data_IF_805948082033
#
_entry.id   IF_805948082033
#
_cell.length_a   1.000
_cell.length_b   1.000
_cell.length_c   1.000
_cell.angle_alpha   90.00
_cell.angle_beta   90.00
_cell.angle_gamma   90.00
#
_symmetry.space_group_name_H-M   'P 1'
#
loop_
_entity.id
_entity.type
_entity.pdbx_description
1 polymer ?
#
# COMPACT_ATOMS: atom_id res chain seq x y z
N UNK A 1 47.44 -10.45 -30.28
CA UNK A 1 46.98 -9.64 -28.86
C UNK A 1 45.46 -8.73 -29.14
N UNK A 2 44.51 -9.44 -28.24
CA UNK A 2 43.49 -8.97 -28.74
C UNK A 2 43.01 -8.09 -27.79
N UNK A 3 42.26 -7.11 -28.58
CA UNK A 3 41.48 -5.97 -27.21
C UNK A 3 40.42 -6.61 -27.01
N UNK A 4 40.21 -6.92 -25.60
CA UNK A 4 38.79 -6.71 -25.28
C UNK A 4 38.54 -5.51 -24.84
N UNK A 5 37.21 -5.11 -25.59
CA UNK A 5 36.19 -3.94 -25.26
C UNK A 5 35.47 -4.11 -24.19
N UNK A 6 36.08 -3.67 -22.99
CA UNK A 6 34.83 -3.55 -21.81
C UNK A 6 33.86 -2.77 -21.88
N UNK A 7 32.65 -3.27 -22.57
CA UNK A 7 31.61 -2.74 -22.60
C UNK A 7 30.91 -2.10 -21.58
N UNK A 8 31.50 -1.10 -20.43
CA UNK A 8 30.68 -0.38 -19.27
C UNK A 8 29.06 -0.82 -19.65
N UNK A 9 28.64 -1.34 -19.02
CA UNK A 9 27.24 -1.12 -19.31
C UNK A 9 26.57 -0.33 -18.09
N UNK A 10 26.34 1.10 -18.60
CA UNK A 10 26.03 2.13 -17.65
C UNK A 10 24.97 1.55 -17.03
N UNK A 11 24.87 1.33 -15.73
CA UNK A 11 23.64 0.61 -15.06
C UNK A 11 21.92 1.50 -15.37
N UNK A 12 20.87 0.71 -15.49
CA UNK A 12 19.92 1.01 -15.91
C UNK A 12 19.32 2.72 -15.77
N UNK A 13 19.14 2.82 -16.28
CA UNK A 13 18.75 4.94 -16.21
C UNK A 13 17.90 4.80 -14.56
N UNK A 14 18.46 5.86 -14.02
CA UNK A 14 17.84 6.60 -12.95
C UNK A 14 16.24 7.32 -13.19
N UNK A 15 15.29 6.46 -12.85
CA UNK A 15 13.63 7.09 -13.10
C UNK A 15 13.61 8.45 -12.71
N UNK A 16 12.99 9.50 -13.72
CA UNK A 16 13.07 11.14 -13.74
C UNK A 16 12.55 11.11 -12.29
N UNK A 17 13.51 11.56 -11.31
CA UNK A 17 13.30 12.06 -9.76
C UNK A 17 12.35 13.31 -10.33
N UNK A 18 11.17 13.52 -9.49
CA UNK A 18 9.99 14.20 -9.62
C UNK A 18 10.31 15.79 -8.66
N UNK A 19 9.94 17.00 -8.88
CA UNK A 19 10.08 17.62 -7.90
C UNK A 19 9.47 17.83 -6.98
N UNK A 20 9.66 17.83 -5.33
CA UNK A 20 9.13 17.90 -4.74
C UNK A 20 9.04 19.25 -4.27
N UNK A 21 7.98 20.16 -4.90
CA UNK A 21 7.75 21.34 -4.86
C UNK A 21 6.53 21.37 -4.90
N UNK A 22 5.73 22.03 -3.44
CA UNK A 22 4.51 22.07 -3.12
C UNK A 22 3.21 22.81 -4.41
N UNK A 23 4.24 23.42 -5.21
CA UNK A 23 3.04 23.97 -6.46
C UNK A 23 2.78 22.96 -7.65
N UNK A 24 3.23 21.97 -7.55
CA UNK A 24 2.89 20.98 -8.62
C UNK A 24 2.37 19.86 -8.18
N UNK A 25 0.67 19.86 -8.71
CA UNK A 25 0.06 18.58 -8.49
C UNK A 25 0.12 17.42 -9.66
N UNK A 26 0.46 16.32 -9.23
CA UNK A 26 0.07 15.27 -10.12
C UNK A 26 -0.83 14.28 -10.47
N UNK A 27 -1.20 14.39 -11.88
CA UNK A 27 -2.16 14.19 -11.99
C UNK A 27 -2.51 12.40 -12.85
N UNK A 28 -3.02 11.44 -12.34
CA UNK A 28 -3.44 10.16 -12.81
C UNK A 28 -4.29 10.14 -13.43
N UNK A 29 -4.37 9.47 -15.29
CA UNK A 29 -5.61 9.68 -16.40
C UNK A 29 -5.76 8.02 -15.31
N UNK A 30 -7.57 8.10 -15.06
CA UNK A 30 -8.41 6.25 -14.78
C UNK A 30 -8.86 6.00 -16.40
N UNK A 31 -8.21 4.54 -16.78
CA UNK A 31 -8.85 4.56 -17.80
C UNK A 31 -9.83 2.89 -17.84
N UNK A 32 -10.00 2.55 -16.73
CA UNK A 32 -10.88 1.70 -16.53
C UNK A 32 -11.36 1.71 -15.04
N UNK A 33 -12.39 2.63 -14.42
CA UNK A 33 -13.27 2.78 -13.28
C UNK A 33 -14.17 1.33 -13.07
N UNK A 34 -14.00 0.89 -12.34
CA UNK A 34 -15.53 0.14 -12.07
C UNK A 34 -15.85 -0.31 -10.58
N UNK A 35 -17.03 -0.09 -10.00
CA UNK A 35 -17.24 -0.33 -8.90
C UNK A 35 -18.83 -0.58 -8.59
N UNK A 36 -18.71 -1.96 -8.20
CA UNK A 36 -19.90 -2.77 -7.85
C UNK A 36 -20.27 -2.64 -6.47
N UNK A 37 -20.97 -2.53 -6.31
CA UNK A 37 -21.52 -2.45 -4.87
C UNK A 37 -22.57 -3.18 -4.54
N UNK A 38 -22.62 -3.68 -3.30
CA UNK A 38 -23.92 -4.16 -2.19
C UNK A 38 -25.07 -3.03 -2.76
N UNK A 39 -26.20 -3.94 -3.00
CA UNK A 39 -27.54 -3.05 -3.67
C UNK A 39 -27.97 -2.69 -2.13
N UNK A 40 -27.78 -1.63 -2.29
CA UNK A 40 -28.44 -1.08 -0.78
C UNK A 40 -29.44 -1.24 -0.31
N UNK A 41 -30.55 -1.54 -1.43
CA UNK A 41 -32.32 -1.90 -0.65
C UNK A 41 -31.96 -3.57 -0.83
N UNK A 42 -31.36 -4.37 -1.36
CA UNK A 42 -31.24 -5.99 -0.55
C UNK A 42 -30.48 -6.42 0.16
N UNK A 43 -31.31 -6.58 1.12
CA UNK A 43 -30.43 -6.85 2.33
C UNK A 43 -29.89 -8.40 2.05
N UNK A 44 -28.79 -9.05 2.58
CA UNK A 44 -27.50 -9.65 1.92
C UNK A 44 -26.54 -9.44 0.82
N UNK A 45 -26.95 -8.34 0.02
CA UNK A 45 -25.62 -7.80 -0.77
C UNK A 45 -24.53 -7.68 -0.18
N UNK A 46 -23.47 -7.98 0.18
CA UNK A 46 -22.67 -7.58 0.91
C UNK A 46 -21.12 -7.42 0.10
N UNK A 47 -21.54 -8.16 -1.06
CA UNK A 47 -20.19 -8.20 -2.01
C UNK A 47 -20.08 -7.02 -2.86
N UNK A 48 -19.06 -6.33 -3.12
CA UNK A 48 -18.47 -4.97 -3.43
C UNK A 48 -16.99 -5.60 -4.06
N UNK A 49 -17.03 -4.38 -5.39
CA UNK A 49 -15.59 -4.99 -6.16
C UNK A 49 -15.22 -3.18 -6.81
N UNK A 50 -14.25 -2.83 -6.20
CA UNK A 50 -13.32 -1.08 -6.84
C UNK A 50 -12.67 -2.21 -7.85
N UNK A 51 -12.38 -1.56 -9.58
CA UNK A 51 -11.15 -1.72 -9.73
C UNK A 51 -10.67 -0.23 -10.63
N UNK A 52 -9.70 -0.01 -10.37
CA UNK A 52 -9.44 1.74 -11.16
C UNK A 52 -8.15 1.36 -11.49
N UNK A 53 -7.92 1.25 -12.77
CA UNK A 53 -6.61 1.43 -13.89
C UNK A 53 -5.69 2.59 -14.23
N UNK A 54 -4.66 3.23 -13.70
CA UNK A 54 -4.22 4.27 -13.35
C UNK A 54 -2.37 3.94 -14.09
N UNK A 55 -2.83 5.49 -15.03
CA UNK A 55 -2.10 5.91 -16.41
C UNK A 55 -1.47 7.58 -16.22
N UNK A 56 -0.21 7.21 -16.72
CA UNK A 56 -0.01 8.97 -16.95
C UNK A 56 -0.09 9.23 -18.92
N UNK A 57 -0.57 8.51 -19.52
CA UNK A 57 -0.84 8.37 -20.71
C UNK A 57 -2.50 7.59 -21.35
N UNK A 58 -1.90 6.65 -22.27
CA UNK A 58 -2.79 5.59 -22.56
C UNK A 58 -2.87 4.20 -22.22
N UNK A 59 -1.69 3.97 -21.54
CA UNK A 59 -1.43 2.38 -21.08
C UNK A 59 -1.47 2.44 -19.59
N UNK A 60 -2.15 1.61 -19.27
CA UNK A 60 -2.19 1.45 -17.64
C UNK A 60 -1.03 0.77 -17.22
N UNK A 61 -0.65 2.03 -16.03
CA UNK A 61 0.84 1.42 -14.99
C UNK A 61 0.48 0.49 -13.95
N UNK A 62 -0.58 1.46 -13.62
CA UNK A 62 -1.11 0.52 -12.18
C UNK A 62 -2.33 0.06 -11.89
N UNK A 63 -2.90 -0.92 -11.59
CA UNK A 63 -4.02 -1.49 -11.08
C UNK A 63 -4.56 -1.49 -9.87
N UNK A 64 -5.31 -1.20 -9.08
CA UNK A 64 -5.67 -0.64 -8.09
C UNK A 64 -7.44 -1.80 -8.38
N UNK A 65 -6.83 -2.69 -7.21
CA UNK A 65 -8.23 -3.61 -6.84
C UNK A 65 -8.44 -3.95 -5.42
N UNK A 66 -9.83 -3.88 -5.27
CA UNK A 66 -9.74 -4.47 -3.24
C UNK A 66 -11.65 -4.57 -3.71
N UNK A 67 -12.37 -5.83 -2.82
CA UNK A 67 -13.54 -6.22 -2.85
C UNK A 67 -14.47 -6.31 -1.90
N UNK A 68 -15.00 -5.95 -1.44
CA UNK A 68 -15.63 -5.59 0.07
C UNK A 68 -17.31 -7.01 -0.06
N UNK A 69 -17.30 -7.46 1.09
CA UNK A 69 -16.29 -7.57 2.29
C UNK A 69 -15.56 -8.38 1.88
N UNK A 70 -14.01 -8.01 1.62
CA UNK A 70 -13.38 -8.93 1.10
C UNK A 70 -13.45 -10.21 2.77
N UNK A 71 -12.96 -11.47 2.33
CA UNK A 71 -12.40 -12.11 3.18
C UNK A 71 -11.09 -11.38 4.43
N UNK A 72 -10.80 -10.45 4.51
CA UNK A 72 -9.70 -9.68 4.94
C UNK A 72 -9.93 -9.09 5.38
N UNK A 73 -9.67 -8.87 7.06
CA UNK A 73 -10.00 -7.81 7.97
C UNK A 73 -9.29 -6.83 8.02
N UNK A 74 -8.73 -6.16 7.00
CA UNK A 74 -8.23 -5.19 6.87
C UNK A 74 -8.96 -3.91 7.48
N UNK A 75 -8.25 -2.70 8.05
CA UNK A 75 -9.00 -1.28 8.78
C UNK A 75 -10.58 -1.58 8.56
N UNK A 76 -11.70 -2.22 9.31
CA UNK A 76 -12.88 -1.61 8.95
C UNK A 76 -13.53 -0.22 10.19
N UNK A 77 -13.71 0.56 9.87
CA UNK A 77 -14.54 1.74 10.62
C UNK A 77 -15.81 1.26 9.65
N UNK A 78 -16.42 0.01 10.94
CA UNK A 78 -17.49 -0.39 10.69
C UNK A 78 -18.77 0.75 9.95
N UNK A 79 -18.70 2.04 10.63
CA UNK A 79 -19.27 3.67 10.57
C UNK A 79 -19.12 3.88 9.01
N UNK A 80 -17.86 3.87 8.45
CA UNK A 80 -17.39 4.45 7.09
C UNK A 80 -17.17 3.43 6.09
N UNK A 81 -17.17 2.50 6.19
CA UNK A 81 -16.67 1.29 4.72
C UNK A 81 -16.00 1.72 4.08
N UNK A 82 -14.62 2.20 4.88
CA UNK A 82 -13.07 2.30 4.32
C UNK A 82 -12.37 1.40 3.53
N UNK A 83 -11.81 1.05 2.95
CA UNK A 83 -10.85 -0.12 2.52
C UNK A 83 -9.80 0.58 1.51
N UNK A 84 -8.27 -0.33 2.44
CA UNK A 84 -7.03 0.27 1.72
C UNK A 84 -6.43 -0.85 1.35
N UNK A 85 -6.07 -0.60 -0.52
CA UNK A 85 -5.24 -1.88 -0.86
C UNK A 85 -4.75 -1.04 -1.76
N UNK A 86 -3.35 -1.92 -2.11
CA UNK A 86 -2.03 -1.92 -3.22
C UNK A 86 -2.41 -1.93 -4.93
N UNK A 87 -1.49 -0.45 -5.06
CA UNK A 87 -1.54 -0.56 -6.96
C UNK A 87 -0.51 -1.35 -7.48
N UNK A 88 -1.44 -2.35 -8.22
CA UNK A 88 0.13 -3.17 -8.43
C UNK A 88 0.33 -2.45 -9.84
N UNK A 89 1.96 -2.33 -9.68
CA UNK A 89 2.84 -1.69 -10.94
C UNK A 89 2.56 -3.37 -12.12
N UNK A 90 1.77 -2.85 -13.50
CA UNK A 90 1.65 -3.81 -14.47
C UNK A 90 2.76 -4.25 -15.37
N UNK A 91 3.70 -3.48 -15.25
CA UNK A 91 4.96 -3.58 -15.82
C UNK A 91 5.19 -3.01 -16.99
N UNK A 92 4.31 -2.31 -17.44
CA UNK A 92 4.07 -1.44 -18.66
C UNK A 92 4.97 0.31 -17.99
N UNK A 93 5.36 0.54 -19.23
CA UNK A 93 5.79 2.17 -19.06
C UNK A 93 7.55 1.94 -17.94
N UNK A 94 8.22 3.28 -17.88
CA UNK A 94 8.70 3.23 -16.84
C UNK A 94 7.67 3.85 -15.43
N UNK A 95 7.54 2.82 -15.04
CA UNK A 95 6.89 3.55 -13.42
C UNK A 95 7.67 4.74 -12.93
N UNK A 96 6.61 5.79 -12.27
CA UNK A 96 7.56 6.83 -11.94
C UNK A 96 7.30 6.59 -10.00
N UNK A 97 6.59 6.21 -9.74
CA UNK A 97 6.45 6.14 -8.21
C UNK A 97 7.08 4.60 -7.72
N UNK A 98 7.64 4.85 -6.51
CA UNK A 98 8.11 3.51 -5.59
C UNK A 98 6.53 2.81 -5.39
N UNK A 99 5.86 3.21 -4.94
CA UNK A 99 4.87 2.95 -4.18
C UNK A 99 3.40 3.79 -4.14
N UNK A 100 2.24 3.24 -4.77
CA UNK A 100 1.11 3.45 -5.05
C UNK A 100 -0.23 2.23 -4.00
N UNK A 101 -1.07 3.04 -3.54
CA UNK A 101 -2.09 2.70 -2.84
C UNK A 101 -3.44 3.43 -2.91
N UNK A 102 -4.41 2.93 -2.81
CA UNK A 102 -5.66 3.70 -2.42
C UNK A 102 -6.56 3.24 -1.29
N UNK A 103 -7.51 3.56 -1.32
CA UNK A 103 -8.59 3.55 -0.61
C UNK A 103 -10.20 4.01 -0.89
N UNK A 104 -11.03 3.21 -0.71
CA UNK A 104 -12.34 3.73 -0.95
C UNK A 104 -13.31 3.56 0.46
N UNK A 105 -14.34 5.05 -0.05
CA UNK A 105 -15.04 5.19 0.99
C UNK A 105 -16.62 4.85 0.27
N UNK A 106 -17.18 3.68 0.16
CA UNK A 106 -18.31 2.93 -0.39
C UNK A 106 -19.60 4.02 -0.39
N UNK A 107 -19.25 4.80 1.04
CA UNK A 107 -20.42 5.39 1.37
C UNK A 107 -21.25 6.65 0.47
N UNK A 108 -19.54 7.20 0.52
CA UNK A 108 -19.30 8.43 -0.74
C UNK A 108 -19.54 8.17 -1.52
N UNK A 109 -18.72 7.14 -2.18
CA UNK A 109 -18.68 6.50 -3.72
C UNK A 109 -17.09 7.15 -4.06
N UNK A 110 -15.85 7.91 -3.11
CA UNK A 110 -14.81 8.12 -3.10
C UNK A 110 -13.54 7.34 -3.12
N UNK A 111 -12.68 7.68 -4.21
CA UNK A 111 -11.72 6.50 -4.23
C UNK A 111 -10.32 7.87 -3.52
N UNK A 112 -9.41 7.38 -3.02
CA UNK A 112 -8.41 8.27 -2.05
C UNK A 112 -7.55 7.43 -2.80
N UNK A 113 -6.30 8.24 -3.37
CA UNK A 113 -5.24 7.68 -3.78
C UNK A 113 -3.88 8.05 -2.88
N UNK A 114 -2.64 7.50 -2.72
CA UNK A 114 -1.56 7.65 -1.71
C UNK A 114 -0.21 7.30 -3.12
N UNK A 115 0.60 8.21 -3.41
CA UNK A 115 1.67 7.34 -3.76
C UNK A 115 2.87 8.08 -3.07
N UNK A 116 4.31 7.55 -3.61
CA UNK A 116 5.31 7.72 -2.97
C UNK A 116 6.36 7.41 -3.90
N UNK A 117 7.44 8.75 -4.44
CA UNK A 117 8.07 8.42 -5.54
C UNK A 117 9.70 9.83 -5.40
N UNK A 118 10.43 9.29 -6.00
CA UNK A 118 11.78 10.02 -5.71
C UNK A 118 12.06 11.15 -5.70
N UNK A 119 12.42 12.13 -5.11
CA UNK A 119 12.55 13.79 -5.20
C UNK A 119 13.58 13.97 -6.24
N UNK A 120 13.73 14.65 -6.82
CA UNK A 120 15.19 15.63 -7.58
C UNK A 120 16.03 15.73 -7.27
N UNK A 121 16.13 16.53 -5.85
CA UNK A 121 17.04 17.20 -5.36
C UNK A 121 18.02 15.70 -5.43
N UNK A 122 19.25 16.41 -4.72
CA UNK A 122 20.23 15.67 -4.92
C UNK A 122 20.68 14.80 -3.58
N UNK A 123 19.63 14.77 -2.82
CA UNK A 123 19.91 14.63 -1.83
C UNK A 123 19.00 13.03 -1.53
N UNK A 124 17.75 12.50 -2.48
CA UNK A 124 17.59 11.38 -2.88
C UNK A 124 16.53 11.23 -1.84
N UNK A 125 15.80 12.40 -1.72
CA UNK A 125 14.32 11.94 -0.24
C UNK A 125 13.54 11.51 -1.63
N UNK A 126 12.08 11.41 -0.53
CA UNK A 126 10.82 10.57 -0.93
C UNK A 126 9.75 11.64 -0.72
N UNK A 127 9.04 12.04 -1.98
CA UNK A 127 7.91 12.85 -1.58
C UNK A 127 6.52 11.93 -1.37
N UNK A 128 5.81 12.49 -0.73
CA UNK A 128 4.20 11.52 -0.72
C UNK A 128 3.18 12.45 -0.94
N UNK A 129 2.34 11.80 -1.91
CA UNK A 129 1.38 13.01 -2.86
C UNK A 129 0.09 11.79 -2.54
N UNK A 130 -1.18 12.75 -1.85
CA UNK A 130 -2.26 12.42 -1.70
C UNK A 130 -3.13 13.34 -2.52
N UNK A 131 -4.42 12.35 -3.30
CA UNK A 131 -5.46 12.77 -3.81
C UNK A 131 -6.86 12.21 -3.89
N UNK A 132 -7.73 12.68 -4.23
CA UNK A 132 -9.27 11.77 -4.16
C UNK A 132 -10.12 12.24 -5.83
N UNK A 133 -10.54 11.17 -5.98
CA UNK A 133 -11.38 11.11 -6.98
C UNK A 133 -12.37 10.98 -6.69
N UNK A 134 -14.04 11.56 -6.60
CA UNK A 134 -15.26 11.41 -6.29
C UNK A 134 -15.97 10.40 -7.95
N UNK A 135 -16.30 9.29 -7.53
CA UNK A 135 -17.07 8.66 -8.77
C UNK A 135 -18.30 9.21 -8.82
N UNK A 136 -18.46 10.25 -9.35
CA UNK A 136 -19.98 10.99 -9.54
C UNK A 136 -20.41 10.42 -10.91
N UNK A 137 -21.60 10.06 -11.18
CA UNK A 137 -22.68 9.40 -12.17
C UNK A 137 -22.28 7.67 -12.80
N UNK A 138 -22.03 7.48 -11.86
CA UNK A 138 -22.16 5.80 -12.10
C UNK A 138 -23.50 5.43 -12.90
N UNK A 139 -23.45 4.64 -13.87
CA UNK A 139 -24.38 4.17 -14.24
C UNK A 139 -24.07 2.72 -14.33
N UNK A 140 -24.91 1.84 -13.31
CA UNK A 140 -25.21 0.50 -12.58
C UNK A 140 -26.47 0.10 -13.00
N UNK A 141 -25.71 -1.54 -13.50
CA UNK A 141 -26.71 -2.42 -13.75
C UNK A 141 -26.84 -3.34 -12.58
N UNK A 142 -28.37 -3.58 -12.21
CA UNK A 142 -28.30 -4.50 -11.26
C UNK A 142 -29.01 -5.41 -11.50
N UNK A 143 -28.31 -6.74 -10.70
CA UNK A 143 -28.25 -8.33 -11.30
C UNK A 143 -29.99 -8.75 -10.17
N UNK A 144 -30.73 -9.83 -10.37
CA UNK A 144 -31.57 -10.15 -9.76
C UNK A 144 -31.14 -10.45 -8.25
N UNK A 145 -29.78 -11.48 -8.08
CA UNK A 145 -29.37 -11.48 -6.81
C UNK A 145 -29.13 -10.26 -5.99
N UNK A 146 -29.04 -8.96 -6.85
CA UNK A 146 -28.59 -8.02 -5.48
C UNK A 146 -27.25 -7.47 -5.94
N UNK A 147 -26.23 -7.92 -6.44
CA UNK A 147 -25.04 -6.97 -7.08
C UNK A 147 -25.46 -6.00 -8.16
N UNK A 148 -24.77 -4.90 -7.83
CA UNK A 148 -24.76 -4.02 -9.21
C UNK A 148 -22.99 -4.34 -9.87
N UNK A 149 -23.40 -3.88 -11.33
CA UNK A 149 -22.37 -3.69 -11.29
C UNK A 149 -22.35 -2.01 -12.26
N UNK A 150 -21.54 -1.31 -11.54
CA UNK A 150 -21.29 0.23 -11.90
C UNK A 150 -19.79 0.65 -12.89
N UNK A 151 -19.99 1.17 -13.59
CA UNK A 151 -19.15 2.09 -14.86
C UNK A 151 -19.44 3.78 -14.60
N UNK A 152 -18.22 4.38 -14.94
CA UNK A 152 -18.50 5.68 -15.22
C UNK A 152 -19.47 6.14 -16.21
N UNK A 153 -20.52 6.89 -16.02
CA UNK A 153 -21.37 6.98 -17.25
C UNK A 153 -20.85 7.91 -18.18
N UNK A 154 -21.22 7.20 -19.34
CA UNK A 154 -20.52 7.88 -20.60
C UNK A 154 -21.22 9.14 -21.23
N UNK A 155 -20.52 10.16 -21.62
CA UNK A 155 -20.60 11.23 -21.81
C UNK A 155 -21.93 11.45 -23.15
N UNK A 156 -22.20 12.60 -23.15
CA UNK A 156 -23.63 12.78 -23.95
C UNK A 156 -23.10 12.10 -25.54
N UNK A 157 -21.76 12.15 -25.93
CA UNK A 157 -21.81 11.66 -27.43
C UNK A 157 -21.22 9.95 -26.81
N UNK A 158 -21.29 9.21 -26.09
CA UNK A 158 -21.34 8.55 -25.64
C UNK A 158 -20.16 7.48 -25.48
N UNK A 159 -19.11 8.30 -25.53
CA UNK A 159 -17.52 8.33 -25.13
C UNK A 159 -17.18 7.94 -23.78
N UNK A 160 -16.41 7.30 -23.32
CA UNK A 160 -15.66 7.33 -21.71
C UNK A 160 -15.60 8.47 -21.06
N UNK A 161 -16.49 8.53 -19.93
CA UNK A 161 -15.99 10.31 -19.53
C UNK A 161 -13.91 10.53 -18.94
N UNK A 162 -13.43 11.48 -19.32
CA UNK A 162 -12.39 11.28 -18.78
C UNK A 162 -12.05 11.73 -17.35
N UNK A 163 -11.84 10.66 -16.43
CA UNK A 163 -11.36 10.67 -15.16
C UNK A 163 -10.27 10.78 -14.76
N UNK A 164 -9.75 11.60 -14.03
CA UNK A 164 -8.09 11.67 -13.94
C UNK A 164 -8.14 12.21 -12.12
N UNK A 165 -7.98 11.69 -11.23
CA UNK A 165 -6.83 11.79 -9.79
C UNK A 165 -5.72 12.77 -9.69
N UNK A 166 -5.89 14.00 -9.20
CA UNK A 166 -4.92 15.19 -9.06
C UNK A 166 -5.22 14.76 -7.49
N UNK A 167 -3.42 14.60 -7.49
CA UNK A 167 -2.62 14.53 -6.10
C UNK A 167 -1.87 15.89 -5.82
N UNK A 168 -1.79 16.42 -4.62
CA UNK A 168 -0.89 17.42 -4.13
C UNK A 168 0.24 16.64 -3.13
N UNK A 169 1.01 17.45 -3.40
CA UNK A 169 2.64 16.64 -2.32
C UNK A 169 1.82 17.20 -0.49
N UNK A 170 2.54 16.34 -0.26
CA UNK A 170 2.28 16.30 1.18
C UNK A 170 3.14 17.31 1.94
N UNK A 171 3.36 18.51 2.83
CA UNK A 171 3.96 18.60 3.91
C UNK A 171 5.07 18.03 4.22
N UNK A 172 6.00 18.52 4.12
CA UNK A 172 7.49 17.66 4.06
C UNK A 172 7.59 17.52 5.63
N UNK A 173 7.56 15.94 5.91
CA UNK A 173 7.85 15.22 7.56
C UNK A 173 8.73 16.10 8.16
N UNK A 174 8.60 16.06 9.67
CA UNK A 174 9.40 16.58 10.01
C UNK A 174 10.10 16.02 10.90
N UNK A 175 11.87 16.28 11.25
CA UNK A 175 12.65 15.18 11.47
C UNK A 175 12.54 14.45 13.25
N UNK A 176 12.65 12.97 12.92
CA UNK A 176 12.21 12.21 14.30
C UNK A 176 12.94 12.62 15.19
N UNK A 177 14.07 13.10 15.22
CA UNK A 177 15.07 13.54 16.17
C UNK A 177 14.48 15.00 16.94
N UNK A 178 14.14 15.71 16.43
CA UNK A 178 13.47 17.48 16.65
C UNK A 178 12.30 17.56 16.74
N UNK A 179 11.34 16.74 16.05
CA UNK A 179 9.82 17.07 16.47
C UNK A 179 9.14 16.85 17.49
N UNK A 180 8.69 17.74 17.56
CA UNK A 180 7.68 17.47 18.54
C UNK A 180 6.34 16.75 18.36
N UNK A 181 5.70 15.87 19.61
CA UNK A 181 4.66 15.05 19.51
C UNK A 181 3.31 15.72 18.71
N UNK A 182 2.98 17.22 19.04
CA UNK A 182 2.51 18.01 17.96
C UNK A 182 2.71 18.05 16.92
N UNK A 183 3.94 18.19 16.92
CA UNK A 183 4.18 18.46 14.48
C UNK A 183 4.10 16.96 14.28
N UNK A 184 4.35 15.89 14.81
CA UNK A 184 4.16 14.40 14.62
C UNK A 184 2.34 14.07 14.18
N UNK A 185 1.67 14.79 15.15
CA UNK A 185 0.26 14.30 15.17
C UNK A 185 -0.40 15.19 14.04
N UNK A 186 -0.04 16.41 13.50
CA UNK A 186 -0.48 17.36 12.23
C UNK A 186 -0.54 16.65 10.69
N UNK A 187 0.78 15.94 11.12
CA UNK A 187 0.97 15.03 9.42
C UNK A 187 0.21 13.93 9.47
N UNK A 188 0.05 13.99 8.09
CA UNK A 188 -0.98 12.38 7.35
C UNK A 188 0.28 10.98 7.94
N UNK A 189 -0.28 10.09 8.64
CA UNK A 189 0.73 9.24 8.97
C UNK A 189 0.52 7.90 7.98
N UNK A 190 1.36 7.59 7.66
CA UNK A 190 1.59 6.26 6.69
C UNK A 190 2.77 5.39 6.69
N UNK A 191 3.10 4.23 5.91
CA UNK A 191 4.52 3.55 6.21
C UNK A 191 4.80 3.11 4.72
N UNK A 192 5.62 3.21 4.53
CA UNK A 192 6.56 2.32 2.99
C UNK A 192 6.73 1.03 4.26
N UNK A 193 6.69 -0.31 3.96
CA UNK A 193 6.80 -1.29 4.20
C UNK A 193 8.07 -1.82 3.06
N UNK A 194 9.05 -2.19 3.52
CA UNK A 194 10.55 -2.76 2.45
C UNK A 194 10.60 -4.02 3.00
N UNK A 195 11.52 -4.45 2.16
CA UNK A 195 12.68 -5.89 2.45
C UNK A 195 11.69 -6.91 3.49
N UNK A 196 10.17 -7.27 2.57
CA UNK A 196 9.45 -8.24 3.34
C UNK A 196 10.32 -9.95 2.79
N UNK A 197 10.23 -10.54 4.13
CA UNK A 197 11.32 -11.34 3.81
C UNK A 197 10.27 -12.31 5.07
N UNK A 198 10.11 -13.62 4.02
CA UNK A 198 9.52 -14.74 5.55
C UNK A 198 10.06 -16.29 4.31
N UNK A 199 10.35 -17.26 5.58
CA UNK A 199 10.62 -18.54 4.90
C UNK A 199 10.32 -19.43 5.61
N UNK A 200 9.80 -20.26 4.50
CA UNK A 200 8.87 -22.25 5.03
C UNK A 200 9.38 -23.21 4.64
N UNK A 201 8.94 -24.30 5.36
CA UNK A 201 9.23 -25.22 4.41
C UNK A 201 7.95 -26.16 4.03
N UNK A 202 7.91 -26.30 3.00
CA UNK A 202 6.56 -27.49 2.86
C UNK A 202 6.38 -28.61 2.28
N UNK A 203 6.23 -29.24 3.04
CA UNK A 203 5.91 -31.18 2.75
C UNK A 203 5.10 -31.43 1.43
N UNK A 204 6.30 -32.07 0.60
CA UNK A 204 5.57 -32.06 -0.59
C UNK A 204 4.01 -33.01 -0.72
N UNK A 205 3.19 -32.07 -1.81
CA UNK A 205 1.33 -32.61 -1.33
C UNK A 205 1.05 -31.88 -0.14
N UNK A 206 1.35 -30.78 0.47
CA UNK A 206 0.70 -30.00 1.35
C UNK A 206 0.47 -28.51 0.73
N UNK A 207 -0.21 -27.61 1.45
CA UNK A 207 -0.22 -26.19 1.24
C UNK A 207 0.13 -25.57 2.82
N UNK A 208 0.47 -26.48 3.92
CA UNK A 208 0.71 -25.81 5.01
C UNK A 208 2.27 -25.79 5.20
N UNK A 209 2.72 -24.71 6.15
CA UNK A 209 4.73 -24.70 6.08
C UNK A 209 4.46 -25.99 7.29
N UNK A 210 5.88 -26.64 7.13
CA UNK A 210 5.90 -27.76 8.00
C UNK A 210 6.47 -26.74 9.16
N UNK A 211 5.69 -27.35 10.09
CA UNK A 211 5.66 -26.70 11.37
C UNK A 211 6.97 -26.64 12.42
N UNK A 212 7.17 -25.18 12.32
CA UNK A 212 8.54 -24.72 13.35
C UNK A 212 9.36 -24.60 12.05
N UNK A 213 9.37 -24.61 10.98
CA UNK A 213 10.16 -24.31 9.69
C UNK A 213 9.77 -22.78 9.36
N UNK A 214 8.13 -22.16 9.71
CA UNK A 214 8.56 -21.10 9.37
C UNK A 214 8.88 -19.70 9.95
N UNK A 215 9.76 -18.80 9.57
CA UNK A 215 10.26 -17.91 10.51
C UNK A 215 9.30 -17.18 10.83
N UNK A 216 8.38 -17.09 10.41
CA UNK A 216 7.40 -15.68 10.71
C UNK A 216 8.01 -14.90 9.29
N UNK A 217 7.24 -13.30 9.73
CA UNK A 217 8.09 -12.30 8.26
C UNK A 217 9.35 -11.72 9.51
N UNK A 218 10.12 -10.89 8.44
CA UNK A 218 10.93 -9.89 8.88
C UNK A 218 10.50 -8.85 7.60
N UNK A 219 10.74 -7.62 7.52
CA UNK A 219 10.67 -6.09 6.83
C UNK A 219 11.82 -5.09 7.59
N UNK A 220 11.53 -4.35 6.72
CA UNK A 220 11.64 -2.60 7.50
C UNK A 220 10.41 -2.12 7.12
N UNK A 221 9.66 -0.81 8.13
CA UNK A 221 8.79 0.17 8.31
C UNK A 221 9.72 1.21 8.47
N UNK A 222 9.21 1.96 6.99
CA UNK A 222 9.71 3.20 7.11
C UNK A 222 8.77 4.27 7.27
N UNK A 223 8.67 5.17 8.44
CA UNK A 223 7.41 6.42 8.67
C UNK A 223 7.39 7.49 7.70
N UNK A 224 6.80 7.83 6.80
CA UNK A 224 6.13 9.04 5.87
C UNK A 224 5.99 10.43 6.38
N UNK A 225 5.39 10.29 7.41
CA UNK A 225 4.40 11.13 8.44
C UNK A 225 5.85 12.17 9.25
N UNK A 226 6.94 11.20 9.48
CA UNK A 226 7.66 11.46 9.99
C UNK A 226 9.39 11.12 9.67
N UNK A 227 10.31 12.06 9.45
CA UNK A 227 11.55 11.81 8.36
C UNK A 227 12.30 11.52 9.54
N UNK A 228 13.16 10.14 9.13
CA UNK A 228 14.45 9.55 9.59
C UNK A 228 13.48 8.49 10.51
N UNK A 229 12.65 8.49 10.45
CA UNK A 229 12.10 7.07 11.34
C UNK A 229 11.95 5.66 10.67
N UNK A 230 12.82 4.90 10.81
CA UNK A 230 12.73 3.57 10.01
C UNK A 230 12.88 2.40 11.29
N UNK A 231 11.87 1.31 11.41
CA UNK A 231 12.20 0.47 11.93
C UNK A 231 12.72 -0.81 11.61
N UNK A 232 13.61 -1.77 11.95
CA UNK A 232 13.51 -2.82 11.87
C UNK A 232 12.99 -3.88 12.86
N UNK A 233 12.00 -4.81 11.56
CA UNK A 233 11.14 -5.86 11.95
C UNK A 233 11.55 -6.82 12.06
N UNK A 234 11.13 -7.80 13.07
CA UNK A 234 11.36 -9.41 12.75
C UNK A 234 10.42 -10.16 14.20
N UNK A 235 10.10 -11.29 13.75
CA UNK A 235 9.24 -12.32 14.36
C UNK A 235 10.09 -12.51 15.55
N UNK A 236 9.18 -11.64 16.74
CA UNK A 236 9.85 -12.17 18.06
C UNK A 236 9.43 -13.82 18.85
N UNK A 237 8.30 -14.32 18.25
CA UNK A 237 7.38 -15.41 18.63
C UNK A 237 7.09 -16.38 17.45
N UNK A 238 7.57 -17.63 17.08
CA UNK A 238 6.80 -18.35 15.96
C UNK A 238 6.15 -19.11 16.83
N UNK A 239 4.63 -18.73 16.93
CA UNK A 239 3.30 -19.37 17.16
C UNK A 239 2.90 -20.26 16.52
N UNK A 240 1.94 -21.62 16.44
CA UNK A 240 0.86 -22.22 15.67
C UNK A 240 0.05 -21.15 15.59
N UNK A 241 -0.17 -19.76 14.98
CA UNK A 241 -0.96 -18.96 14.93
C UNK A 241 -0.38 -17.61 14.08
N UNK A 242 -1.13 -16.39 14.63
CA UNK A 242 -0.86 -15.05 14.47
C UNK A 242 0.97 -15.31 14.90
N UNK A 243 1.54 -14.63 13.54
CA UNK A 243 2.78 -14.27 14.08
C UNK A 243 3.17 -13.08 15.14
N UNK A 244 3.57 -12.92 16.04
CA UNK A 244 4.11 -11.91 16.68
C UNK A 244 5.26 -11.14 16.69
N UNK A 245 5.34 -10.00 16.78
CA UNK A 245 6.82 -9.13 16.89
C UNK A 245 7.11 -7.89 16.58
N UNK A 246 8.79 -7.42 17.17
CA UNK A 246 8.59 -6.09 17.61
C UNK A 246 9.29 -5.41 16.53
N UNK A 247 9.11 -4.22 16.08
CA UNK A 247 10.29 -3.51 15.43
C UNK A 247 11.21 -2.40 15.94
N UNK A 248 12.52 -2.52 16.03
CA UNK A 248 13.03 -1.72 16.41
C UNK A 248 13.88 -0.51 15.91
N UNK A 249 12.94 0.73 16.31
CA UNK A 249 14.04 2.22 16.22
C UNK A 249 15.38 2.34 16.47
N UNK A 250 15.70 2.95 15.58
CA UNK A 250 16.73 4.15 15.75
C UNK A 250 16.85 5.20 15.91
N UNK A 251 15.24 5.60 16.24
CA UNK A 251 15.21 6.64 17.58
C UNK A 251 14.23 6.43 18.61
N UNK A 252 15.09 6.37 19.50
CA UNK A 252 14.19 6.44 21.33
C UNK A 252 13.05 6.53 21.59
N UNK A 253 12.29 7.60 21.01
CA UNK A 253 11.24 8.11 21.55
C UNK A 253 10.22 7.16 20.64
N UNK A 254 10.38 6.57 19.68
CA UNK A 254 9.53 5.24 18.23
C UNK A 254 9.72 3.72 18.94
N UNK A 255 8.70 3.25 18.85
CA UNK A 255 8.52 2.17 18.93
C UNK A 255 7.31 1.66 18.06
N UNK A 256 7.56 -0.08 17.71
CA UNK A 256 6.46 -0.23 16.57
C UNK A 256 6.29 -1.85 16.89
N UNK A 257 5.11 -3.04 17.26
CA UNK A 257 5.07 -4.20 17.54
C UNK A 257 4.03 -4.44 16.01
N UNK A 258 4.03 -5.63 15.79
CA UNK A 258 3.25 -6.38 14.51
C UNK A 258 2.95 -7.41 15.09
N UNK A 259 1.57 -7.63 14.39
CA UNK A 259 0.96 -9.46 14.46
C UNK A 259 0.77 -9.35 12.51
N UNK A 260 1.22 -10.75 12.47
CA UNK A 260 0.82 -11.22 10.81
C UNK A 260 -0.19 -12.35 11.39
N UNK A 261 -1.22 -12.64 10.32
CA UNK A 261 -2.02 -13.62 10.69
C UNK A 261 -1.59 -14.89 8.88
N UNK A 262 -0.28 -15.56 9.16
CA UNK A 262 -0.34 -16.41 7.37
C UNK A 262 -1.24 -16.80 7.33
N UNK A 263 -2.40 -17.13 7.39
CA UNK A 263 -3.48 -18.00 6.66
C UNK A 263 -4.34 -16.80 6.12
N UNK A 264 -4.23 -15.52 6.33
CA UNK A 264 -5.15 -14.44 5.69
C UNK A 264 -3.70 -13.51 5.33
N UNK A 265 -3.19 -13.48 5.29
CA UNK A 265 -1.84 -12.78 4.70
C UNK A 265 -1.84 -11.35 5.30
N UNK A 266 -2.41 -11.39 6.76
CA UNK A 266 -2.67 -9.77 7.08
C UNK A 266 -1.20 -9.19 7.80
N UNK A 267 -1.35 -8.42 8.00
CA UNK A 267 0.02 -7.78 8.72
C UNK A 267 -0.66 -6.55 9.58
N UNK A 268 -0.37 -6.57 10.68
CA UNK A 268 -1.16 -5.45 11.63
C UNK A 268 0.26 -4.76 12.18
N UNK A 269 0.36 -3.78 12.08
CA UNK A 269 1.53 -2.76 13.04
C UNK A 269 0.69 -1.93 13.91
N UNK A 270 1.75 -1.64 14.88
CA UNK A 270 1.01 -0.67 15.60
C UNK A 270 2.45 -0.36 16.25
N UNK A 271 2.15 1.53 15.91
CA UNK A 271 3.12 2.08 16.24
C UNK A 271 2.93 3.04 17.47
N UNK A 272 4.16 3.54 18.34
CA UNK A 272 3.87 4.61 19.32
C UNK A 272 4.76 5.47 19.33
N UNK A 273 4.50 6.58 19.56
CA UNK A 273 5.39 7.74 19.94
C UNK A 273 5.59 8.24 21.15
N UNK A 274 6.73 8.11 22.05
CA UNK A 274 6.64 8.52 23.58
C UNK A 274 6.24 10.06 23.42
N UNK A 275 5.80 10.69 24.14
CA UNK A 275 6.10 12.39 24.11
C UNK A 275 6.17 12.38 25.60
N UNK A 276 6.53 11.98 26.16
CA UNK A 276 7.41 12.36 27.65
C UNK A 276 5.84 12.17 28.87
N UNK A 277 5.54 13.63 29.47
CA UNK A 277 4.51 13.76 29.87
C UNK A 277 3.15 14.37 29.47
N UNK A 278 2.91 13.74 28.15
CA UNK A 278 1.96 14.18 27.43
C UNK A 278 1.40 12.40 26.70
N UNK A 279 0.16 12.10 26.49
CA UNK A 279 -0.65 10.87 25.83
C UNK A 279 0.62 10.64 24.70
N UNK A 280 1.33 9.34 24.63
CA UNK A 280 1.56 8.63 23.50
C UNK A 280 1.26 8.64 22.22
N UNK A 281 1.45 9.46 21.31
CA UNK A 281 0.96 8.98 20.04
C UNK A 281 1.33 7.23 19.38
N UNK A 282 -0.45 6.94 19.15
CA UNK A 282 -0.65 5.59 18.42
C UNK A 282 -1.27 5.93 17.47
N UNK A 283 -0.65 4.91 16.38
CA UNK A 283 -1.04 5.03 14.75
C UNK A 283 -0.71 3.18 14.92
N UNK A 284 -2.21 2.67 14.08
CA UNK A 284 -2.19 1.52 13.37
C UNK A 284 -2.46 1.28 11.78
N UNK A 285 -1.45 0.56 11.44
CA UNK A 285 -1.80 0.80 9.77
C UNK A 285 -2.08 -1.38 10.06
N UNK A 286 -2.79 -1.46 8.65
CA UNK A 286 -3.06 -2.68 8.35
C UNK A 286 -2.65 -3.43 7.09
N UNK A 287 -2.25 -4.04 6.26
CA UNK A 287 -1.67 -4.26 5.16
C UNK A 287 -1.51 -6.06 4.88
N UNK A 288 -2.36 -6.21 3.57
CA UNK A 288 -2.19 -6.96 3.34
C UNK A 288 -0.68 -7.28 2.86
N UNK A 289 -0.34 -8.81 2.66
CA UNK A 289 1.11 -8.73 2.28
C UNK A 289 1.32 -9.98 1.21
N UNK A 290 1.47 -9.48 0.18
CA UNK A 290 1.64 -10.45 -1.53
C UNK A 290 2.88 -10.73 -1.34
N UNK A 291 3.61 -12.23 -1.18
CA UNK A 291 4.75 -12.07 -1.50
C UNK A 291 5.13 -12.91 -2.60
N UNK A 292 5.81 -12.73 -3.33
CA UNK A 292 6.79 -13.65 -4.75
C UNK A 292 7.32 -15.19 -4.03
N UNK A 293 7.21 -16.33 -3.49
CA UNK A 293 7.86 -16.72 -3.37
C UNK A 293 8.46 -17.79 -4.24
N UNK A 294 9.57 -17.96 -3.50
CA UNK A 294 10.87 -18.96 -4.80
C UNK A 294 10.81 -20.40 -4.05
N UNK A 295 11.00 -20.97 -5.34
CA UNK A 295 11.79 -22.42 -4.33
C UNK A 295 13.20 -22.80 -4.96
N UNK A 296 14.25 -22.59 -4.18
CA UNK A 296 15.38 -23.26 -4.50
C UNK A 296 15.48 -24.58 -5.18
N UNK A 297 15.82 -24.74 -6.32
CA UNK A 297 16.20 -26.21 -7.29
C UNK A 297 16.65 -27.19 -5.99
N UNK A 298 15.71 -28.61 -6.16
CA UNK A 298 15.83 -29.38 -5.08
C UNK A 298 15.64 -29.12 -3.95
N UNK A 299 15.06 -28.26 -3.45
CA UNK A 299 14.74 -27.33 -2.08
C UNK A 299 13.13 -27.38 -1.61
N UNK A 300 12.73 -27.95 -0.31
CA UNK A 300 11.67 -27.76 -0.04
C UNK A 300 11.42 -26.47 0.98
N UNK A 301 12.87 -25.82 0.77
CA UNK A 301 12.42 -24.56 1.40
C UNK A 301 11.90 -23.08 0.31
N UNK A 302 10.68 -22.42 0.83
CA UNK A 302 10.04 -21.78 -0.35
C UNK A 302 10.83 -20.14 0.66
N UNK A 303 11.28 -19.57 -0.01
CA UNK A 303 11.66 -18.05 -0.03
C UNK A 303 10.48 -16.92 -0.02
N UNK A 304 10.29 -16.24 0.49
CA UNK A 304 8.94 -14.84 0.22
C UNK A 304 9.52 -14.04 0.05
N UNK A 305 8.87 -12.85 -0.59
CA UNK A 305 9.68 -11.58 -0.91
C UNK A 305 8.43 -10.63 -1.52
N UNK A 306 8.45 -9.52 -1.27
CA UNK A 306 7.56 -8.00 -1.97
C UNK A 306 8.40 -6.98 -2.50
N UNK A 307 7.94 -6.28 -2.98
CA UNK A 307 8.44 -4.69 -3.52
C UNK A 307 7.72 -3.98 -2.68
N UNK A 308 7.78 -2.52 -2.15
CA UNK A 308 7.98 -2.07 -1.13
C UNK A 308 6.27 -1.69 -1.50
N UNK A 309 5.43 -2.00 -0.61
CA UNK A 309 4.15 -1.75 -0.10
C UNK A 309 3.66 -0.48 0.72
N UNK A 310 2.57 0.36 0.26
CA UNK A 310 2.16 1.43 1.54
C UNK A 310 0.87 1.30 1.82
N UNK A 311 1.16 1.53 3.38
CA UNK A 311 0.42 0.88 4.21
C UNK A 311 0.05 2.25 4.88
N UNK A 312 -1.38 2.52 4.92
CA UNK A 312 -2.37 3.96 5.30
C UNK A 312 -2.09 3.40 7.00
N UNK A 313 -2.74 4.52 7.66
CA UNK A 313 -2.60 4.73 8.95
C UNK A 313 -3.95 4.97 9.62
N UNK A 314 -3.85 5.08 11.23
CA UNK A 314 -5.01 5.50 11.68
C UNK A 314 -4.68 6.16 12.95
N UNK A 315 -4.69 6.88 13.68
CA UNK A 315 -4.41 7.20 14.98
C UNK A 315 -5.68 7.14 15.94
N UNK A 316 -4.60 6.29 16.96
CA UNK A 316 -5.79 5.59 17.66
C UNK A 316 -5.90 6.97 19.22
#
# INVERSE_FOLDING_TARGET
>A
MRYLAIVLSAAAGVQAARQCSTTTGYTHRVLDARYDGPDVDKPGSDLATISVSLSSSTTPLYECVAQWPESWKGFHNVTEKLIWSDCIWTGAGTGADKSMAFAVDWNKKVVYLAHVFACSDRQGTEGLATGTLPLSDLDCDYTEDGSAYCTPKATSSGARPDLRISTILEPAAPDANTASCSDISEQYQSWTLEKWHRQFVLTPGTFEPKAGTDTGPSFTLKSLGVHGATFTCATTSASVGPFQGECKSDVAKAAATFTFDPKLNILTVKQKWDCGNSAALETVGVGYMQGTCDRGFNSDVFTCSSEPVLIGTEAL
#
